data_IF_559843984298
#
_entry.id   IF_559843984298
#
_cell.length_a   1.000
_cell.length_b   1.000
_cell.length_c   1.000
_cell.angle_alpha   90.00
_cell.angle_beta   90.00
_cell.angle_gamma   90.00
#
_symmetry.space_group_name_H-M   'P 1'
#
loop_
_entity.id
_entity.type
_entity.pdbx_description
1 polymer ?
#
# COMPACT_ATOMS: atom_id res chain seq x y z
N UNK A 1 -39.05 -35.00 -32.44
CA UNK A 1 -39.85 -33.86 -31.35
C UNK A 1 -40.12 -34.57 -29.74
N UNK A 2 -39.19 -33.85 -28.79
CA UNK A 2 -38.84 -34.16 -27.06
C UNK A 2 -38.41 -32.57 -26.95
N UNK A 3 -39.17 -32.42 -25.79
CA UNK A 3 -39.07 -31.25 -25.58
C UNK A 3 -37.73 -30.71 -24.40
N UNK A 4 -37.05 -29.92 -24.41
CA UNK A 4 -36.65 -28.98 -23.36
C UNK A 4 -37.17 -28.00 -22.93
N UNK A 5 -36.96 -28.49 -21.42
CA UNK A 5 -37.67 -27.54 -20.03
C UNK A 5 -36.34 -26.02 -20.24
N UNK A 6 -37.58 -24.96 -20.68
CA UNK A 6 -36.86 -23.87 -19.60
C UNK A 6 -36.88 -23.73 -18.22
N UNK A 7 -35.91 -24.54 -18.07
CA UNK A 7 -35.24 -24.09 -16.34
C UNK A 7 -33.76 -23.70 -16.44
N UNK A 8 -33.93 -21.94 -16.36
CA UNK A 8 -32.40 -21.23 -15.77
C UNK A 8 -33.43 -19.80 -15.27
N UNK A 9 -34.06 -20.16 -14.15
CA UNK A 9 -33.61 -19.66 -12.72
C UNK A 9 -33.45 -18.31 -12.34
N UNK A 10 -34.38 -17.68 -11.84
CA UNK A 10 -34.52 -16.48 -11.78
C UNK A 10 -33.68 -15.91 -11.24
N UNK A 11 -32.70 -15.07 -12.09
CA UNK A 11 -31.57 -14.81 -11.21
C UNK A 11 -32.25 -13.07 -10.61
N UNK A 12 -32.15 -13.03 -9.33
CA UNK A 12 -32.38 -12.38 -8.33
C UNK A 12 -32.38 -11.16 -8.44
N UNK A 13 -33.45 -10.17 -8.55
CA UNK A 13 -33.30 -8.71 -7.84
C UNK A 13 -32.40 -9.08 -6.91
N UNK A 14 -31.39 -8.98 -6.79
CA UNK A 14 -30.42 -8.57 -5.30
C UNK A 14 -30.94 -7.10 -5.28
N UNK A 15 -30.91 -6.21 -4.71
CA UNK A 15 -31.00 -4.81 -4.43
C UNK A 15 -29.93 -4.58 -4.60
N UNK A 16 -29.67 -2.72 -4.40
CA UNK A 16 -28.48 -2.90 -5.07
C UNK A 16 -27.80 -2.68 -3.48
N UNK A 17 -26.70 -3.60 -3.34
CA UNK A 17 -26.00 -3.47 -2.33
C UNK A 17 -25.27 -2.48 -1.99
N UNK A 18 -25.68 -1.21 -1.39
CA UNK A 18 -24.48 -0.65 -1.28
C UNK A 18 -23.32 -1.15 -1.18
N UNK A 19 -22.37 -1.50 -1.90
CA UNK A 19 -21.56 -1.71 -1.58
C UNK A 19 -20.92 -0.44 -1.00
N UNK A 20 -20.95 -0.55 0.50
CA UNK A 20 -20.18 0.63 1.56
C UNK A 20 -18.57 0.63 0.86
N UNK A 21 -18.45 1.83 0.67
CA UNK A 21 -16.63 1.78 -0.40
C UNK A 21 -16.15 3.10 0.53
N UNK A 22 -16.72 2.57 2.27
CA UNK A 22 -16.17 3.55 2.79
C UNK A 22 -15.07 4.46 3.22
N UNK A 23 -14.30 3.98 2.81
CA UNK A 23 -12.53 4.24 2.06
C UNK A 23 -12.71 5.97 0.79
N UNK A 24 -13.48 5.76 -0.31
CA UNK A 24 -14.02 6.25 -1.29
C UNK A 24 -14.86 7.11 -1.62
N UNK A 25 -16.48 7.01 -0.99
CA UNK A 25 -17.49 7.71 -0.30
C UNK A 25 -17.38 8.04 0.54
N UNK A 26 -16.84 9.29 0.76
CA UNK A 26 -16.21 10.18 2.17
C UNK A 26 -17.02 10.97 2.94
N UNK A 27 -17.95 11.27 1.89
CA UNK A 27 -19.10 11.88 2.75
C UNK A 27 -20.33 10.82 2.63
N UNK A 28 -20.35 9.60 2.38
CA UNK A 28 -21.36 8.55 2.17
C UNK A 28 -22.66 8.78 0.97
N UNK A 29 -22.91 9.86 0.24
CA UNK A 29 -23.81 10.08 -0.60
C UNK A 29 -24.08 8.92 -1.34
N UNK A 30 -22.86 8.29 -2.15
CA UNK A 30 -23.60 6.99 -2.92
C UNK A 30 -22.87 7.73 -4.06
N UNK A 31 -21.98 8.92 -4.05
CA UNK A 31 -21.23 8.95 -5.48
C UNK A 31 -20.25 9.37 -5.37
N UNK A 32 -19.03 8.81 -6.07
CA UNK A 32 -17.71 8.94 -6.25
C UNK A 32 -17.54 10.26 -6.84
N UNK A 33 -16.76 11.06 -6.41
CA UNK A 33 -16.42 12.05 -7.18
C UNK A 33 -15.15 12.15 -7.18
N UNK A 34 -14.18 13.57 -8.07
CA UNK A 34 -13.24 13.22 -8.28
C UNK A 34 -12.42 14.12 -6.95
N UNK A 35 -12.81 14.78 -6.49
CA UNK A 35 -12.27 15.37 -5.19
C UNK A 35 -11.75 14.18 -3.65
N UNK A 36 -13.06 13.23 -3.90
CA UNK A 36 -12.97 11.88 -3.01
C UNK A 36 -12.13 11.09 -3.47
N UNK A 37 -11.88 11.15 -4.83
CA UNK A 37 -10.33 10.11 -5.22
C UNK A 37 -8.95 10.15 -5.37
N UNK A 38 -8.62 12.26 -5.79
CA UNK A 38 -7.91 12.70 -5.96
C UNK A 38 -7.24 12.67 -4.14
N UNK A 39 -8.16 13.13 -3.01
CA UNK A 39 -7.89 12.52 -1.69
C UNK A 39 -8.15 11.40 -1.28
N UNK A 40 -8.26 10.26 -1.62
CA UNK A 40 -8.28 8.97 -1.48
C UNK A 40 -7.30 7.69 -1.84
N UNK A 41 -6.84 8.52 -3.21
CA UNK A 41 -6.15 7.43 -3.89
C UNK A 41 -4.74 8.13 -4.38
N UNK A 42 -3.73 7.89 -4.73
CA UNK A 42 -2.60 8.16 -5.53
C UNK A 42 -2.27 7.18 -6.57
N UNK A 43 -1.96 7.87 -8.13
CA UNK A 43 -2.08 7.03 -8.73
C UNK A 43 -0.59 6.01 -9.54
N UNK A 44 0.45 6.46 -8.43
CA UNK A 44 1.51 5.89 -8.62
C UNK A 44 1.58 4.74 -7.47
N UNK A 45 0.39 4.51 -6.49
CA UNK A 45 -0.05 3.45 -5.43
C UNK A 45 -0.62 2.47 -6.39
N UNK A 46 -1.96 2.58 -7.17
CA UNK A 46 -2.43 2.10 -8.23
C UNK A 46 -1.69 1.68 -8.60
N UNK A 47 -0.78 2.20 -9.40
CA UNK A 47 -0.07 1.03 -10.70
C UNK A 47 0.80 0.51 -9.79
N UNK A 48 1.20 0.50 -8.91
CA UNK A 48 1.99 -0.91 -8.15
C UNK A 48 1.25 -1.41 -7.47
N UNK A 49 -0.15 -0.99 -7.44
CA UNK A 49 -0.90 -2.07 -7.00
C UNK A 49 -1.51 -3.27 -7.72
N UNK A 50 -1.69 -2.74 -9.48
CA UNK A 50 -2.27 -3.31 -10.65
C UNK A 50 -0.85 -4.29 -10.93
N UNK A 51 0.60 -3.68 -10.69
CA UNK A 51 1.50 -4.31 -11.11
C UNK A 51 1.57 -5.68 -10.16
N UNK A 52 1.22 -6.81 -11.08
CA UNK A 52 1.19 -8.18 -10.19
C UNK A 52 2.41 -9.24 -10.23
N UNK A 53 3.08 -9.23 -11.39
CA UNK A 53 4.35 -9.17 -11.30
C UNK A 53 5.59 -8.37 -11.04
N UNK A 54 5.44 -7.36 -10.96
CA UNK A 54 6.38 -6.35 -10.46
C UNK A 54 7.50 -6.19 -11.54
N UNK A 55 7.39 -5.97 -12.60
CA UNK A 55 8.40 -5.46 -13.59
C UNK A 55 8.02 -4.52 -14.26
N UNK A 56 7.14 -3.29 -13.41
CA UNK A 56 6.98 -2.05 -13.54
C UNK A 56 6.12 -1.74 -15.00
N UNK A 57 5.51 -2.34 -15.81
CA UNK A 57 5.37 -2.19 -17.07
C UNK A 57 4.35 -3.37 -17.05
N UNK A 58 3.13 -3.15 -18.19
CA UNK A 58 1.80 -3.26 -18.42
C UNK A 58 1.99 -3.85 -20.10
N UNK A 59 1.82 -5.20 -20.03
CA UNK A 59 1.75 -5.54 -20.97
C UNK A 59 -0.19 -5.66 -21.62
N UNK A 60 -0.22 -5.42 -23.06
CA UNK A 60 -1.39 -4.96 -23.66
C UNK A 60 -2.93 -5.85 -22.76
N UNK A 61 -2.51 -7.17 -22.46
CA UNK A 61 -3.31 -8.18 -21.97
C UNK A 61 -3.61 -7.57 -20.31
N UNK A 62 -2.71 -6.75 -19.56
CA UNK A 62 -2.98 -6.23 -17.79
C UNK A 62 -3.35 -5.17 -18.40
N UNK A 63 -2.92 -4.17 -18.65
CA UNK A 63 -3.86 -2.57 -19.35
C UNK A 63 -5.20 -3.14 -19.51
N UNK A 64 -5.71 -4.28 -20.20
CA UNK A 64 -7.06 -4.31 -20.67
C UNK A 64 -7.91 -4.74 -19.70
N UNK A 65 -7.16 -4.83 -18.56
CA UNK A 65 -8.21 -4.97 -17.35
C UNK A 65 -8.73 -3.92 -16.61
N UNK A 66 -8.26 -3.19 -16.99
CA UNK A 66 -8.00 -1.20 -16.21
C UNK A 66 -8.31 -0.13 -17.13
N UNK A 67 -7.57 0.14 -18.54
CA UNK A 67 -7.94 0.84 -19.35
C UNK A 67 -7.92 0.04 -20.73
N UNK A 68 -9.32 0.50 -22.29
CA UNK A 68 -9.46 0.30 -23.11
C UNK A 68 -8.25 0.42 -24.08
N UNK A 69 -8.51 -0.41 -25.06
CA UNK A 69 -7.58 -0.28 -26.40
C UNK A 69 -7.29 1.46 -26.96
N UNK A 70 -7.83 2.23 -26.81
CA UNK A 70 -8.01 3.65 -26.79
C UNK A 70 -6.53 3.75 -26.14
N UNK A 71 -7.19 3.91 -25.40
CA UNK A 71 -5.77 4.74 -24.28
C UNK A 71 -4.41 3.86 -24.03
N UNK A 72 -5.22 2.53 -24.21
CA UNK A 72 -3.63 1.81 -24.49
C UNK A 72 -2.93 2.41 -25.55
N UNK A 73 -2.90 2.79 -26.57
CA UNK A 73 -2.56 3.78 -27.64
C UNK A 73 -1.82 4.87 -27.73
N UNK A 74 -2.93 5.83 -26.55
CA UNK A 74 -2.66 6.71 -26.50
C UNK A 74 -1.37 6.81 -25.14
N UNK A 75 -1.10 5.97 -24.56
CA UNK A 75 -0.05 6.56 -23.84
C UNK A 75 0.86 5.26 -23.60
N UNK A 76 1.24 4.08 -24.85
CA UNK A 76 2.13 3.61 -25.49
C UNK A 76 3.03 4.34 -26.36
N UNK A 77 3.55 5.65 -25.88
CA UNK A 77 4.41 6.39 -26.79
C UNK A 77 5.28 6.48 -27.39
N UNK A 78 6.15 5.29 -26.84
CA UNK A 78 7.06 4.72 -27.44
C UNK A 78 6.85 3.61 -28.42
N UNK A 79 5.78 2.86 -28.52
CA UNK A 79 5.34 1.92 -29.65
C UNK A 79 5.44 0.54 -29.23
N UNK A 80 6.01 0.32 -28.63
CA UNK A 80 7.18 -0.72 -27.65
C UNK A 80 5.96 -1.99 -27.39
N UNK A 81 4.45 -1.92 -27.27
CA UNK A 81 3.06 -2.43 -27.08
C UNK A 81 3.15 -3.15 -25.58
N UNK A 82 4.36 -2.27 -24.56
CA UNK A 82 4.22 -2.27 -22.93
C UNK A 82 3.40 -0.82 -22.77
N UNK A 83 3.19 -0.96 -21.76
CA UNK A 83 3.24 0.70 -20.97
C UNK A 83 3.91 0.39 -19.74
N UNK A 84 5.13 1.53 -19.69
CA UNK A 84 5.97 1.80 -18.65
C UNK A 84 4.52 2.80 -17.68
N UNK A 85 5.25 2.44 -16.42
CA UNK A 85 4.95 3.59 -15.28
C UNK A 85 4.81 5.04 -15.56
N UNK A 86 6.21 5.07 -16.18
CA UNK A 86 6.60 6.46 -16.65
C UNK A 86 5.65 6.84 -17.59
N UNK A 87 5.06 6.13 -18.96
CA UNK A 87 3.92 6.52 -20.08
C UNK A 87 2.95 7.16 -19.16
N UNK A 88 2.34 5.80 -18.16
CA UNK A 88 1.42 6.07 -17.32
C UNK A 88 0.80 8.09 -16.61
N UNK A 89 2.51 7.93 -15.88
CA UNK A 89 2.50 9.26 -15.31
C UNK A 89 2.56 10.55 -16.17
N UNK A 90 3.12 10.37 -17.06
CA UNK A 90 3.29 11.71 -18.08
C UNK A 90 2.09 12.15 -18.78
N UNK A 91 1.60 10.62 -18.96
CA UNK A 91 0.13 11.00 -20.15
C UNK A 91 -1.35 10.86 -19.48
N UNK A 92 -1.17 10.41 -18.09
CA UNK A 92 -2.58 10.19 -17.74
C UNK A 92 -2.77 10.62 -15.96
N UNK A 93 -3.55 11.64 -15.53
CA UNK A 93 -4.22 11.92 -14.57
C UNK A 93 -4.95 11.16 -13.77
N UNK A 94 -4.93 11.33 -12.34
CA UNK A 94 -6.51 10.46 -11.40
C UNK A 94 -7.84 11.29 -12.38
N UNK A 95 -7.33 12.31 -12.44
CA UNK A 95 -9.04 13.38 -13.24
C UNK A 95 -9.05 12.54 -14.51
N UNK A 96 -8.17 12.25 -15.72
CA UNK A 96 -8.13 11.77 -16.70
C UNK A 96 -8.96 10.61 -16.73
N UNK A 97 -8.37 9.84 -15.50
CA UNK A 97 -8.63 8.41 -15.53
C UNK A 97 -10.28 8.14 -14.98
N UNK A 98 -10.18 8.98 -13.83
CA UNK A 98 -12.16 9.95 -13.59
C UNK A 98 -13.01 9.90 -15.11
N UNK A 99 -12.89 11.02 -15.72
CA UNK A 99 -13.43 11.43 -16.93
C UNK A 99 -13.61 10.23 -18.07
N UNK A 100 -12.57 9.66 -17.52
CA UNK A 100 -12.88 8.36 -18.57
C UNK A 100 -13.51 7.67 -18.31
N UNK A 101 -14.05 7.21 -16.89
CA UNK A 101 -15.45 6.40 -16.11
C UNK A 101 -16.40 6.94 -16.16
N UNK A 102 -16.71 8.59 -16.14
CA UNK A 102 -17.44 8.61 -16.52
C UNK A 102 -18.39 9.07 -17.76
N UNK A 103 -18.65 8.16 -17.89
CA UNK A 103 -19.18 8.25 -19.28
C UNK A 103 -20.92 9.39 -19.84
N UNK A 104 -21.44 9.54 -18.90
CA UNK A 104 -22.06 10.62 -18.51
C UNK A 104 -22.16 12.22 -18.46
N UNK A 105 -20.51 11.94 -18.47
CA UNK A 105 -19.94 13.53 -18.00
C UNK A 105 -20.88 14.42 -16.79
N UNK A 106 -21.17 13.40 -15.89
CA UNK A 106 -22.03 14.13 -14.77
C UNK A 106 -21.26 14.80 -13.73
N UNK A 107 -20.15 14.33 -13.73
CA UNK A 107 -19.07 14.34 -12.67
C UNK A 107 -18.94 13.72 -11.24
N UNK A 108 -19.83 13.04 -11.46
CA UNK A 108 -19.60 11.82 -10.19
C UNK A 108 -20.19 9.97 -10.90
N UNK A 109 -18.88 9.33 -10.32
CA UNK A 109 -19.30 8.20 -10.75
C UNK A 109 -20.08 7.23 -9.55
N UNK A 110 -20.77 6.40 -10.38
CA UNK A 110 -21.98 5.44 -9.35
C UNK A 110 -22.43 4.35 -10.02
N UNK A 111 -22.58 3.37 -9.15
CA UNK A 111 -22.97 2.39 -10.22
C UNK A 111 -21.27 1.16 -11.05
N UNK A 112 -22.09 1.37 -12.45
CA UNK A 112 -21.02 0.22 -13.47
C UNK A 112 -19.99 1.34 -13.74
N UNK A 113 -19.88 2.49 -13.34
CA UNK A 113 -19.13 3.56 -13.80
C UNK A 113 -18.13 3.80 -12.34
N UNK A 114 -18.54 3.64 -11.17
CA UNK A 114 -17.53 3.61 -10.10
C UNK A 114 -16.98 1.81 -10.08
N UNK A 115 -17.89 0.73 -10.82
CA UNK A 115 -16.88 -0.43 -10.30
C UNK A 115 -15.80 -0.26 -10.73
N UNK A 116 -15.02 0.31 -11.48
CA UNK A 116 -13.43 -0.01 -11.88
C UNK A 116 -12.67 0.87 -10.98
N UNK A 117 -12.87 2.26 -10.82
CA UNK A 117 -12.26 2.89 -9.71
C UNK A 117 -12.42 2.37 -8.54
N UNK A 118 -13.55 1.62 -7.93
CA UNK A 118 -13.16 0.85 -6.86
C UNK A 118 -12.75 -0.43 -6.84
N UNK A 119 -12.86 -0.64 -8.16
CA UNK A 119 -11.83 -1.74 -8.11
C UNK A 119 -10.22 -1.90 -8.13
N UNK A 120 -9.67 -0.52 -8.90
CA UNK A 120 -8.21 0.17 -8.86
C UNK A 120 -7.98 0.20 -7.18
N UNK A 121 -9.46 1.00 -6.61
CA UNK A 121 -8.99 1.56 -4.84
C UNK A 121 -8.88 0.08 -4.15
N UNK A 122 -9.81 -0.70 -4.74
CA UNK A 122 -9.87 -2.12 -3.66
C UNK A 122 -8.31 -3.53 -3.84
N UNK A 123 -7.42 -2.87 -5.08
CA UNK A 123 -6.09 -3.08 -5.57
C UNK A 123 -5.92 -2.56 -4.88
N UNK A 124 -5.65 -1.14 -4.72
CA UNK A 124 -4.00 -0.65 -3.54
C UNK A 124 -4.66 -0.64 -2.29
N UNK A 125 -6.15 -0.25 -2.06
CA UNK A 125 -6.42 -0.36 -0.38
C UNK A 125 -7.15 -1.21 0.24
N UNK A 126 -7.39 -2.04 -0.45
CA UNK A 126 -9.18 -3.03 -0.49
C UNK A 126 -8.41 -3.93 0.52
N UNK A 127 -9.47 -4.26 1.30
CA UNK A 127 -9.37 -5.64 2.03
C UNK A 127 -9.97 -7.17 1.89
N UNK A 128 -9.91 -6.99 0.10
CA UNK A 128 -10.56 -8.70 -0.16
C UNK A 128 -9.49 -9.15 -1.13
N UNK A 129 -9.15 -8.91 -1.88
CA UNK A 129 -8.31 -9.28 -2.85
C UNK A 129 -7.03 -9.60 -3.26
N UNK A 130 -5.97 -9.93 -1.86
CA UNK A 130 -4.99 -9.82 -1.73
C UNK A 130 -3.87 -11.03 -1.99
N UNK A 131 -2.79 -11.27 -2.84
CA UNK A 131 -1.85 -12.29 -2.88
C UNK A 131 -1.02 -12.50 -1.60
N UNK A 132 -0.46 -13.21 -1.48
CA UNK A 132 0.30 -13.51 -0.27
C UNK A 132 1.31 -12.89 0.20
N UNK A 133 2.31 -11.91 -0.66
CA UNK A 133 3.00 -10.53 -0.49
C UNK A 133 2.33 -9.78 0.58
N UNK A 134 1.08 -9.27 0.04
CA UNK A 134 0.66 -7.80 0.81
C UNK A 134 -0.37 -8.53 1.99
N UNK A 135 0.05 -9.84 2.77
CA UNK A 135 -0.01 -10.03 3.69
C UNK A 135 0.67 -9.33 4.94
N UNK A 136 1.56 -8.87 4.69
CA UNK A 136 2.12 -7.86 5.13
C UNK A 136 2.09 -6.99 5.84
N UNK A 137 1.07 -6.26 4.79
CA UNK A 137 1.02 -4.89 5.09
C UNK A 137 -0.30 -4.52 6.19
N UNK A 138 -1.38 -5.42 6.46
CA UNK A 138 -2.48 -5.51 7.03
C UNK A 138 -2.71 -6.45 7.96
N UNK A 139 -1.24 -6.46 8.72
CA UNK A 139 -1.05 -6.61 10.41
C UNK A 139 -0.82 -5.13 10.91
N UNK A 140 -0.63 -4.29 10.01
CA UNK A 140 0.00 -3.04 10.32
C UNK A 140 -1.48 -2.19 10.33
N UNK A 141 -2.65 -2.27 10.46
CA UNK A 141 -3.79 -1.55 11.01
C UNK A 141 -4.07 -0.76 12.28
N UNK A 142 -3.09 -1.31 13.33
CA UNK A 142 -3.13 -1.41 14.45
C UNK A 142 -1.82 -0.11 14.39
N UNK A 143 -0.96 0.07 13.26
CA UNK A 143 -0.07 1.14 13.77
C UNK A 143 -0.71 2.54 13.51
N UNK A 144 -1.12 2.85 12.02
CA UNK A 144 -2.00 3.34 11.43
C UNK A 144 -3.38 3.43 11.94
N UNK A 145 -3.25 4.21 13.44
CA UNK A 145 -4.49 4.07 13.58
C UNK A 145 -5.42 4.89 13.08
N UNK A 146 -5.08 6.03 12.18
CA UNK A 146 -5.89 7.00 11.57
C UNK A 146 -6.04 6.99 10.61
N UNK A 147 -5.79 5.90 9.77
CA UNK A 147 -6.14 4.79 7.99
C UNK A 147 -5.79 5.69 7.24
N UNK A 148 -5.12 6.47 7.04
CA UNK A 148 -4.96 7.98 6.17
C UNK A 148 -3.73 7.16 5.60
N UNK A 149 -3.19 6.27 5.81
CA UNK A 149 -1.83 5.16 4.84
C UNK A 149 -0.48 6.06 5.06
N UNK A 150 -0.53 7.24 6.07
CA UNK A 150 0.42 7.91 6.42
C UNK A 150 0.87 7.68 7.60
N UNK A 151 1.92 7.53 8.20
CA UNK A 151 2.32 6.96 9.72
C UNK A 151 3.35 8.32 9.86
N UNK A 152 2.97 8.54 11.28
CA UNK A 152 2.77 9.46 12.02
C UNK A 152 3.78 9.40 13.03
N UNK A 153 4.90 10.64 13.14
CA UNK A 153 5.81 9.95 14.58
C UNK A 153 4.87 9.35 15.76
N UNK A 154 3.99 10.15 16.09
CA UNK A 154 2.97 9.84 17.46
C UNK A 154 2.33 8.08 17.04
N UNK A 155 1.91 7.89 16.42
CA UNK A 155 1.80 6.14 15.72
C UNK A 155 2.61 5.48 16.04
N UNK A 156 3.94 5.60 15.47
CA UNK A 156 5.08 5.02 15.70
C UNK A 156 5.16 5.13 17.27
N UNK A 157 5.26 5.77 17.89
CA UNK A 157 5.53 5.95 18.94
C UNK A 157 4.60 5.53 20.15
N UNK A 158 3.17 5.53 19.77
CA UNK A 158 2.24 5.00 20.46
C UNK A 158 2.17 3.26 20.34
N UNK A 159 2.14 2.79 19.09
CA UNK A 159 2.42 1.15 18.44
C UNK A 159 3.58 0.69 18.54
N UNK A 160 4.49 1.38 18.80
CA UNK A 160 6.05 0.29 18.50
C UNK A 160 6.31 0.70 19.75
N UNK A 161 7.28 -0.18 20.55
CA UNK A 161 8.31 -0.08 21.69
C UNK A 161 9.84 -0.53 21.29
N UNK A 162 10.64 0.68 20.82
CA UNK A 162 12.32 0.28 20.74
C UNK A 162 12.48 -1.53 21.26
N UNK A 163 12.21 -1.56 22.38
CA UNK A 163 13.08 -2.51 23.46
C UNK A 163 12.01 -4.07 22.89
N UNK A 164 11.20 -3.71 22.43
CA UNK A 164 10.07 -4.98 22.27
C UNK A 164 10.71 -5.29 20.67
N UNK A 165 10.93 -4.40 19.46
CA UNK A 165 11.23 -4.45 18.58
C UNK A 165 12.62 -4.82 18.46
N UNK A 166 13.25 -4.74 19.36
CA UNK A 166 14.56 -4.96 19.40
C UNK A 166 14.61 -6.68 19.49
N UNK A 167 13.93 -6.69 20.59
CA UNK A 167 13.48 -8.76 21.30
C UNK A 167 13.30 -9.17 19.50
N UNK A 168 12.01 -8.55 19.07
CA UNK A 168 11.45 -9.45 18.38
C UNK A 168 12.51 -9.24 16.98
N UNK A 169 13.25 -8.56 16.77
CA UNK A 169 14.19 -8.97 15.57
C UNK A 169 15.65 -9.81 16.17
N UNK A 170 15.77 -9.94 17.24
CA UNK A 170 16.86 -11.15 17.80
C UNK A 170 16.61 -12.30 17.84
N UNK A 171 16.28 -12.87 16.44
CA UNK A 171 16.08 -14.62 15.96
C UNK A 171 16.52 -15.53 17.10
N UNK A 172 18.22 -14.82 17.21
CA UNK A 172 18.90 -16.38 18.08
C UNK A 172 19.04 -16.04 19.63
N UNK A 173 18.32 -15.08 19.93
CA UNK A 173 18.04 -14.36 21.36
C UNK A 173 19.10 -14.32 21.77
N UNK A 174 20.11 -14.07 21.35
CA UNK A 174 21.54 -13.61 22.34
C UNK A 174 21.54 -11.86 22.91
N UNK A 175 20.99 -11.42 22.77
CA UNK A 175 20.39 -9.69 22.35
C UNK A 175 22.10 -8.78 22.20
N UNK A 176 22.55 -9.24 20.61
CA UNK A 176 22.98 -9.01 19.90
C UNK A 176 22.90 -8.89 18.43
N UNK A 177 22.92 -7.70 18.00
CA UNK A 177 23.22 -7.90 16.62
C UNK A 177 24.17 -7.43 15.86
N UNK A 178 24.40 -8.23 14.93
CA UNK A 178 25.61 -8.51 14.25
C UNK A 178 25.45 -6.68 12.91
N UNK A 179 26.88 -6.53 12.76
CA UNK A 179 26.70 -5.31 11.41
C UNK A 179 25.90 -5.95 10.76
N UNK A 180 25.75 -7.42 9.55
CA UNK A 180 24.91 -7.92 8.53
C UNK A 180 23.36 -7.77 9.10
N UNK A 181 22.76 -7.57 10.41
CA UNK A 181 21.36 -7.98 10.80
C UNK A 181 21.20 -6.41 11.13
N UNK A 182 22.57 -5.57 11.72
CA UNK A 182 21.84 -4.30 11.89
C UNK A 182 21.60 -3.39 10.71
N UNK A 183 22.41 -3.76 9.73
CA UNK A 183 22.43 -2.82 7.99
C UNK A 183 21.26 -3.86 7.40
N UNK A 184 20.73 -4.20 7.51
CA UNK A 184 19.45 -4.42 7.25
C UNK A 184 18.24 -3.36 7.47
N UNK A 185 18.33 -2.53 8.72
CA UNK A 185 17.67 -1.52 9.52
C UNK A 185 17.72 -0.27 9.33
N UNK A 186 19.56 0.20 9.75
CA UNK A 186 20.09 1.35 9.33
C UNK A 186 21.51 0.91 8.62
N UNK A 187 21.69 2.21 8.37
CA UNK A 187 23.34 2.17 7.73
C UNK A 187 24.32 2.04 8.64
N UNK A 188 25.35 2.02 8.31
CA UNK A 188 26.62 2.14 8.44
C UNK A 188 27.18 3.53 9.21
N UNK A 189 26.78 4.69 8.95
CA UNK A 189 26.89 5.64 9.83
C UNK A 189 26.26 5.74 10.75
N UNK A 190 24.99 5.20 10.47
CA UNK A 190 23.92 5.24 11.91
C UNK A 190 24.56 3.79 12.89
N UNK A 191 24.99 2.62 12.36
CA UNK A 191 25.60 1.32 13.12
C UNK A 191 27.04 2.30 13.87
N UNK A 192 28.00 2.64 13.24
CA UNK A 192 29.01 3.67 13.95
C UNK A 192 28.66 4.48 15.56
N UNK A 193 27.63 4.78 15.19
CA UNK A 193 27.21 6.08 16.08
C UNK A 193 26.37 5.30 17.70
N UNK A 194 25.82 3.87 17.18
CA UNK A 194 25.55 3.35 18.25
C UNK A 194 26.65 2.45 18.72
N UNK A 195 27.21 2.08 18.05
CA UNK A 195 28.60 0.59 18.78
C UNK A 195 29.13 1.96 19.50
N UNK A 196 29.22 2.02 20.30
CA UNK A 196 29.86 3.17 21.61
C UNK A 196 31.36 2.26 22.21
N UNK A 197 31.05 1.20 22.14
CA UNK A 197 32.37 0.26 22.90
C UNK A 197 33.41 -0.20 21.71
N UNK A 198 32.51 0.23 20.25
CA UNK A 198 33.45 -0.38 18.98
C UNK A 198 33.94 -1.84 19.22
N UNK A 199 33.10 -2.77 19.55
CA UNK A 199 33.24 -4.20 19.19
C UNK A 199 32.61 -4.81 18.04
N UNK A 200 31.86 -3.95 17.07
CA UNK A 200 31.52 -4.17 15.96
C UNK A 200 30.05 -5.08 16.08
N UNK A 201 29.46 -5.19 17.31
CA UNK A 201 27.72 -5.90 17.78
C UNK A 201 27.21 -4.63 18.37
N UNK A 202 25.84 -4.90 18.24
CA UNK A 202 25.25 -3.87 18.75
C UNK A 202 24.36 -4.28 19.81
N UNK A 203 24.49 -4.58 21.19
CA UNK A 203 23.90 -4.20 22.30
C UNK A 203 22.67 -4.12 22.70
N UNK A 204 21.64 -4.79 22.91
CA UNK A 204 20.69 -4.15 23.36
C UNK A 204 20.76 -3.16 24.51
N UNK A 205 21.70 -2.39 25.21
CA UNK A 205 22.06 -1.45 25.46
C UNK A 205 21.91 -0.18 25.26
N UNK A 206 23.20 -0.62 23.93
CA UNK A 206 23.81 1.06 22.80
C UNK A 206 22.27 0.63 21.66
N UNK A 207 21.29 0.20 21.55
CA UNK A 207 20.09 0.53 20.56
C UNK A 207 19.58 1.35 21.98
N UNK A 208 18.73 0.33 23.03
CA UNK A 208 18.19 1.56 24.24
C UNK A 208 18.91 2.93 24.63
N UNK A 209 20.09 3.00 24.31
CA UNK A 209 20.49 4.54 24.99
C UNK A 209 20.76 5.28 23.85
N UNK A 210 21.29 4.40 22.91
CA UNK A 210 21.53 5.59 21.53
C UNK A 210 20.56 5.56 20.11
N UNK A 211 19.39 4.42 20.25
CA UNK A 211 17.65 4.62 19.11
C UNK A 211 17.08 5.81 20.10
N UNK A 212 16.30 7.07 19.61
CA UNK A 212 14.94 7.42 19.94
C UNK A 212 14.05 7.35 18.92
N UNK A 213 12.84 7.19 18.79
CA UNK A 213 11.76 7.10 17.80
C UNK A 213 11.83 8.59 17.04
N UNK A 214 12.06 9.78 17.73
CA UNK A 214 12.50 10.51 16.55
C UNK A 214 13.42 10.51 15.67
N UNK A 215 14.88 9.82 16.45
CA UNK A 215 15.67 10.33 15.68
C UNK A 215 15.86 8.75 14.19
N UNK A 216 14.67 7.56 14.60
CA UNK A 216 14.77 6.87 13.26
C UNK A 216 13.51 7.11 13.08
N UNK A 217 12.84 7.74 13.14
CA UNK A 217 12.15 8.26 11.94
C UNK A 217 12.74 9.72 11.05
N UNK A 218 12.97 10.18 11.72
CA UNK A 218 13.87 11.15 10.31
C UNK A 218 14.73 10.37 10.00
N UNK A 219 15.32 9.40 10.60
CA UNK A 219 16.20 8.25 9.46
C UNK A 219 15.37 7.93 8.30
N UNK A 220 14.01 7.18 8.56
CA UNK A 220 13.57 7.07 7.44
C UNK A 220 12.95 7.62 6.97
N UNK A 221 12.36 9.11 7.19
CA UNK A 221 11.39 10.46 6.38
C UNK A 221 12.65 11.10 5.53
N UNK A 222 12.87 10.64 4.41
CA UNK A 222 14.11 11.20 3.29
C UNK A 222 14.05 12.37 3.05
N UNK A 223 12.60 12.53 2.82
CA UNK A 223 12.03 13.75 2.03
C UNK A 223 11.58 15.41 3.40
N UNK A 224 11.58 14.87 4.37
CA UNK A 224 11.17 15.59 5.38
C UNK A 224 10.42 16.17 5.55
N UNK A 225 8.90 15.15 5.57
CA UNK A 225 7.67 15.98 5.44
C UNK A 225 6.68 15.94 6.42
N UNK A 226 7.16 14.83 7.19
CA UNK A 226 6.47 14.29 8.60
C UNK A 226 6.06 12.90 8.29
N UNK A 227 5.94 12.60 7.60
CA UNK A 227 4.84 11.23 7.35
C UNK A 227 5.77 10.09 6.58
N UNK A 228 5.25 9.02 6.91
CA UNK A 228 6.47 7.38 6.37
C UNK A 228 4.92 7.04 5.77
N UNK A 229 5.39 6.54 4.30
CA UNK A 229 4.28 5.78 3.36
C UNK A 229 5.52 5.68 2.40
N UNK A 230 5.03 4.38 1.68
CA UNK A 230 5.19 3.56 0.40
C UNK A 230 6.60 2.92 1.22
N UNK A 231 7.91 3.41 0.31
CA UNK A 231 9.23 2.24 0.84
C UNK A 231 9.74 3.03 1.89
N UNK A 232 9.36 4.13 2.52
CA UNK A 232 10.10 4.36 3.87
C UNK A 232 9.20 3.88 5.20
N UNK A 233 7.84 3.86 4.98
CA UNK A 233 7.33 2.84 5.89
C UNK A 233 7.23 1.10 5.74
N UNK A 234 8.18 0.87 4.85
CA UNK A 234 8.02 -0.63 4.52
C UNK A 234 9.13 -1.30 6.03
N UNK A 235 9.78 -0.44 6.13
CA UNK A 235 10.89 -1.15 7.11
C UNK A 235 9.85 -1.20 8.89
N UNK A 236 9.59 0.15 8.58
CA UNK A 236 8.96 0.05 10.15
C UNK A 236 7.62 -0.87 10.22
N UNK A 237 7.09 -0.93 9.02
CA UNK A 237 6.01 -1.95 8.98
C UNK A 237 6.51 -3.25 9.25
N UNK A 238 7.90 -3.81 9.07
CA UNK A 238 8.85 -4.91 8.81
C UNK A 238 8.52 -5.32 10.68
N UNK A 239 9.19 -3.87 11.25
CA UNK A 239 9.62 -4.21 12.83
C UNK A 239 8.22 -4.35 13.07
N UNK A 240 7.11 -3.77 12.98
CA UNK A 240 5.66 -3.75 13.71
C UNK A 240 4.92 -5.52 14.05
N UNK A 241 5.49 -6.04 12.62
CA UNK A 241 4.78 -7.39 12.06
C UNK A 241 5.58 -8.35 13.13
N UNK A 242 7.02 -8.28 13.12
CA UNK A 242 7.52 -8.76 14.25
C UNK A 242 7.91 -9.00 15.51
N UNK A 243 6.97 -7.92 15.77
CA UNK A 243 6.76 -7.88 17.40
C UNK A 243 5.15 -8.53 17.10
N UNK A 244 4.46 -8.43 16.28
CA UNK A 244 3.06 -9.29 16.46
C UNK A 244 3.16 -10.53 16.52
N UNK A 245 3.81 -10.33 15.65
CA UNK A 245 4.44 -12.31 15.06
C UNK A 245 5.06 -12.89 16.86
N UNK A 246 6.28 -11.90 17.14
CA UNK A 246 6.51 -12.31 18.54
C UNK A 246 5.44 -12.85 19.94
N UNK A 247 4.57 -11.69 20.02
CA UNK A 247 3.65 -11.45 20.77
C UNK A 247 2.61 -12.95 20.52
N UNK A 248 2.25 -13.42 19.53
CA UNK A 248 1.29 -14.61 18.89
C UNK A 248 1.51 -15.53 19.26
N UNK A 249 3.12 -15.89 19.63
CA UNK A 249 3.83 -17.20 19.35
C UNK A 249 4.16 -17.68 21.34
N UNK A 250 3.90 -16.88 22.21
CA UNK A 250 3.47 -17.16 23.46
C UNK A 250 2.35 -17.78 23.55
#
# INVERSE_FOLDING_TARGET
MTPFLLLFVALATASPVKRQTTGLDADGDGHITIIEVDNAMDLGEVLVALDTDGDMQFTVTEALQFIDHHYFNVLDTNHDHVISFQEIQDGLTLADLFAFYDRNDDGFLYGAEADRIIAMYDAAYGTAAVPAARRQRRQADGLDTSGDGHLTLNECEAGLNLTVVAYALDTDGDQMFTVDEALQFIDHHYFNTLDTNHDHMLSFQELRDGVTWPDLFAFYDRNDDGFLYGAEADRVYFMYNEVQNAAAGN
#
